data_IF_666411342098
#
_entry.id   IF_666411342098
#
_cell.length_a   1.000
_cell.length_b   1.000
_cell.length_c   1.000
_cell.angle_alpha   90.00
_cell.angle_beta   90.00
_cell.angle_gamma   90.00
#
_symmetry.space_group_name_H-M   'P 1'
#
loop_
_entity.id
_entity.type
_entity.pdbx_description
1 polymer ?
#
# COMPACT_ATOMS: atom_id res chain seq x y z
N UNK A 1 4.39 -15.44 18.32
CA UNK A 1 4.94 -15.11 17.20
C UNK A 1 5.28 -14.32 16.10
N UNK A 2 5.50 -12.93 16.15
CA UNK A 2 5.23 -12.28 15.22
C UNK A 2 6.48 -11.29 14.98
N UNK A 3 7.54 -11.15 14.87
CA UNK A 3 9.03 -10.10 14.92
C UNK A 3 8.22 -8.38 14.61
N UNK A 4 8.55 -7.71 16.01
CA UNK A 4 8.25 -5.88 15.86
C UNK A 4 9.12 -5.70 14.90
N UNK A 5 8.81 -6.07 13.67
CA UNK A 5 9.11 -5.52 12.65
C UNK A 5 8.39 -4.73 11.44
N UNK A 6 7.25 -4.76 11.63
CA UNK A 6 6.18 -4.78 11.14
C UNK A 6 5.36 -3.51 11.57
N UNK A 7 5.23 -2.15 11.35
CA UNK A 7 4.26 -1.03 11.78
C UNK A 7 2.44 -1.48 11.07
N UNK A 8 2.29 -0.79 12.13
CA UNK A 8 0.62 -0.69 11.74
C UNK A 8 0.66 -0.37 10.15
N UNK A 9 0.96 0.47 9.78
CA UNK A 9 1.21 1.74 8.98
C UNK A 9 1.52 0.23 7.59
N UNK A 10 2.84 -0.52 7.87
CA UNK A 10 3.23 -1.44 7.07
C UNK A 10 2.80 -2.78 7.00
N UNK A 11 1.42 -3.55 7.90
CA UNK A 11 0.29 -4.02 7.56
C UNK A 11 -0.53 -3.17 6.57
N UNK A 12 -0.97 -2.45 7.07
CA UNK A 12 -1.59 -1.17 5.95
C UNK A 12 -1.74 -1.82 4.62
N UNK A 13 -0.46 -1.46 4.06
CA UNK A 13 0.36 -1.44 3.00
C UNK A 13 0.41 -2.55 2.51
N UNK A 14 0.46 -3.58 3.23
CA UNK A 14 0.38 -5.39 2.88
C UNK A 14 -1.40 -5.64 2.85
N UNK A 15 -2.02 -4.90 2.99
CA UNK A 15 -2.98 -5.17 2.60
C UNK A 15 -4.25 -4.87 1.68
N UNK A 16 -3.76 -3.55 1.52
CA UNK A 16 -3.23 -3.00 0.53
C UNK A 16 -3.00 -3.82 -0.80
N UNK A 17 -1.90 -4.10 -0.74
CA UNK A 17 -1.11 -5.25 -2.12
C UNK A 17 -1.75 -6.23 -2.23
N UNK A 18 -1.80 -7.09 -1.31
CA UNK A 18 -3.10 -7.92 -1.06
C UNK A 18 -4.16 -7.98 -1.92
N UNK A 19 -5.07 -6.51 -1.86
CA UNK A 19 -6.53 -6.24 -2.61
C UNK A 19 -5.89 -6.23 -3.83
N UNK A 20 -5.00 -5.37 -4.02
CA UNK A 20 -4.40 -5.15 -5.75
C UNK A 20 -4.22 -7.10 -6.77
N UNK A 21 -3.28 -7.41 -5.28
CA UNK A 21 -3.20 -8.75 -6.07
C UNK A 21 -4.13 -9.74 -6.31
N UNK A 22 -5.59 -9.80 -5.49
CA UNK A 22 -6.58 -10.31 -5.64
C UNK A 22 -7.45 -9.88 -6.73
N UNK A 23 -7.57 -8.97 -7.33
CA UNK A 23 -7.91 -8.19 -8.19
C UNK A 23 -9.16 -7.68 -7.48
N UNK A 24 -9.18 -7.03 -6.00
CA UNK A 24 -10.42 -6.01 -5.13
C UNK A 24 -11.62 -6.77 -5.29
N UNK A 25 -12.54 -6.37 -4.78
CA UNK A 25 -13.74 -6.88 -4.39
C UNK A 25 -14.34 -7.67 -5.55
N UNK A 26 -13.92 -8.12 -6.50
CA UNK A 26 -14.76 -8.54 -7.36
C UNK A 26 -14.86 -9.94 -6.97
N UNK A 27 -15.88 -10.58 -7.72
CA UNK A 27 -16.52 -11.97 -7.14
C UNK A 27 -15.76 -12.99 -7.99
N UNK A 28 -15.56 -14.13 -7.38
CA UNK A 28 -14.52 -15.31 -8.01
C UNK A 28 -14.76 -15.89 -9.08
N UNK A 29 -14.12 -15.70 -10.48
CA UNK A 29 -14.07 -15.82 -11.52
C UNK A 29 -14.53 -14.84 -12.48
N UNK A 30 -14.24 -13.59 -11.76
CA UNK A 30 -14.52 -12.32 -12.91
C UNK A 30 -13.03 -12.16 -13.46
N UNK A 31 -13.42 -12.17 -15.34
CA UNK A 31 -12.41 -11.76 -15.72
C UNK A 31 -11.75 -10.62 -15.14
N UNK A 32 -10.52 -10.10 -15.27
CA UNK A 32 -9.33 -9.04 -14.63
C UNK A 32 -8.65 -8.76 -15.95
N UNK A 33 -8.60 -7.69 -16.32
CA UNK A 33 -7.72 -7.20 -17.59
C UNK A 33 -6.64 -6.45 -16.56
N UNK A 34 -5.94 -6.34 -17.50
CA UNK A 34 -4.68 -5.46 -17.22
C UNK A 34 -4.63 -4.04 -16.09
N UNK A 35 -6.07 -3.29 -17.08
CA UNK A 35 -6.29 -2.30 -17.04
C UNK A 35 -7.03 -1.65 -15.63
N UNK A 36 -7.84 -2.79 -15.39
CA UNK A 36 -8.32 -3.19 -13.88
C UNK A 36 -7.53 -3.41 -12.76
N UNK A 37 -6.21 -3.94 -13.02
CA UNK A 37 -5.19 -3.88 -11.94
C UNK A 37 -4.59 -2.51 -11.60
N UNK A 38 -4.06 -1.98 -13.11
CA UNK A 38 -3.54 -0.41 -13.34
C UNK A 38 -4.44 0.65 -12.29
N UNK A 39 -6.16 0.42 -12.39
CA UNK A 39 -6.91 1.20 -11.87
C UNK A 39 -6.51 0.82 -10.26
N UNK A 40 -6.98 -0.13 -9.67
CA UNK A 40 -6.71 -0.71 -8.32
C UNK A 40 -5.40 0.25 -7.79
N UNK A 41 -4.16 -0.42 -8.27
CA UNK A 41 -2.71 0.32 -8.36
C UNK A 41 -2.94 1.74 -7.80
N UNK A 42 -3.82 2.35 -8.93
CA UNK A 42 -3.55 3.58 -8.69
C UNK A 42 -4.52 4.10 -7.60
N UNK A 43 -5.51 3.50 -7.66
CA UNK A 43 -6.33 3.83 -6.17
C UNK A 43 -5.68 3.87 -5.16
N UNK A 44 -5.37 2.26 -5.01
CA UNK A 44 -4.40 2.04 -3.59
C UNK A 44 -3.21 3.16 -3.02
N UNK A 45 -2.55 3.85 -4.09
CA UNK A 45 -1.67 4.16 -4.35
C UNK A 45 -1.67 5.87 -3.80
N UNK A 46 -3.12 6.33 -4.65
CA UNK A 46 -3.46 7.99 -4.19
C UNK A 46 -4.00 7.41 -2.88
N UNK A 47 -4.40 7.18 -2.73
CA UNK A 47 -5.21 6.56 -0.87
C UNK A 47 -4.20 6.36 0.08
N UNK A 48 -3.26 5.77 -0.50
CA UNK A 48 -1.69 5.80 0.69
C UNK A 48 -1.08 6.86 0.67
N UNK A 49 -0.91 7.89 -0.25
CA UNK A 49 0.03 9.36 -0.40
C UNK A 49 -0.96 10.26 0.32
N UNK A 50 -2.28 9.99 0.19
CA UNK A 50 -3.06 11.16 1.03
C UNK A 50 -2.95 11.00 2.54
N UNK A 51 -1.94 9.84 2.66
CA UNK A 51 -1.57 9.69 4.32
C UNK A 51 -0.32 10.73 5.05
N UNK A 52 -0.98 11.36 5.94
CA UNK A 52 -0.07 11.89 6.56
C UNK A 52 1.11 10.68 7.11
N UNK A 53 1.28 10.05 7.82
CA UNK A 53 2.11 8.95 7.91
C UNK A 53 3.16 9.07 6.98
N UNK A 54 2.34 8.61 5.55
CA UNK A 54 3.08 8.43 4.20
C UNK A 54 4.15 9.72 4.08
N UNK A 55 3.26 10.51 3.83
CA UNK A 55 4.04 11.76 3.76
C UNK A 55 5.49 12.27 4.75
N UNK A 56 5.36 11.81 5.85
CA UNK A 56 5.95 12.03 6.67
C UNK A 56 7.26 11.46 6.49
N UNK A 57 6.98 9.96 6.26
CA UNK A 57 8.04 9.07 5.94
C UNK A 57 8.86 9.30 4.53
N UNK A 58 8.05 9.84 3.78
CA UNK A 58 8.76 10.55 2.15
C UNK A 58 9.46 11.52 2.53
N UNK A 59 8.85 12.45 3.55
CA UNK A 59 9.83 13.79 3.64
C UNK A 59 11.03 13.58 4.30
N UNK A 60 11.06 12.54 5.67
CA UNK A 60 11.96 12.34 6.62
C UNK A 60 13.07 11.18 5.56
N UNK A 61 12.73 10.71 4.50
CA UNK A 61 13.84 9.44 3.71
C UNK A 61 14.03 10.69 2.59
N UNK A 62 13.29 11.91 2.51
CA UNK A 62 14.44 12.51 1.34
C UNK A 62 15.38 13.50 1.78
N UNK A 63 14.96 14.23 3.26
CA UNK A 63 15.92 14.90 4.33
C UNK A 63 16.72 14.51 4.86
N UNK A 64 16.84 13.07 5.07
CA UNK A 64 18.00 12.23 5.68
C UNK A 64 18.46 11.39 5.27
N UNK A 65 17.83 10.34 3.94
CA UNK A 65 18.17 9.17 3.87
C UNK A 65 17.87 7.79 4.72
N UNK A 66 17.46 7.99 5.14
CA UNK A 66 16.69 6.88 6.35
C UNK A 66 14.88 6.84 6.24
N UNK A 67 14.83 5.25 6.35
CA UNK A 67 13.28 5.34 6.05
C UNK A 67 12.58 5.69 8.16
N UNK A 68 11.81 6.58 7.84
CA UNK A 68 11.05 6.71 9.08
C UNK A 68 9.98 5.77 9.68
N UNK A 69 10.59 4.96 10.16
CA UNK A 69 9.65 3.39 11.28
C UNK A 69 8.53 4.09 12.56
N UNK A 70 7.88 4.23 12.11
CA UNK A 70 6.62 4.91 12.87
C UNK A 70 5.69 3.53 13.19
#
# INVERSE_FOLDING_TARGET
>A
MQGGFASEHDALIAEKVAHILTGGDRLAGSKVTEQDILDLEREAFVSLIAMEKTQARIQQMLMTGKPLRN
#
